data_IF_450421149355
#
_entry.id   IF_450421149355
#
_cell.length_a   1.000
_cell.length_b   1.000
_cell.length_c   1.000
_cell.angle_alpha   90.00
_cell.angle_beta   90.00
_cell.angle_gamma   90.00
#
_symmetry.space_group_name_H-M   'P 1'
#
loop_
_entity.id
_entity.type
_entity.pdbx_description
1 polymer ?
#
# COMPACT_ATOMS: atom_id res chain seq x y z
N UNK A 1 -17.34 -60.03 48.12
CA UNK A 1 -18.46 -58.83 48.04
C UNK A 1 -17.50 -57.73 46.78
N UNK A 2 -16.60 -57.62 47.07
CA UNK A 2 -15.25 -56.59 46.05
C UNK A 2 -14.76 -57.45 45.08
N UNK A 3 -15.32 -58.58 44.69
CA UNK A 3 -14.84 -59.64 43.28
C UNK A 3 -16.11 -59.49 42.40
N UNK A 4 -17.11 -59.47 43.65
CA UNK A 4 -18.51 -59.10 42.37
C UNK A 4 -18.44 -58.09 42.11
N UNK A 5 -18.44 -56.56 42.06
CA UNK A 5 -18.35 -55.43 41.88
C UNK A 5 -16.91 -55.32 40.71
N UNK A 6 -16.98 -55.97 40.40
CA UNK A 6 -15.34 -55.82 39.29
C UNK A 6 -16.28 -57.00 38.26
N UNK A 7 -16.68 -57.70 38.44
CA UNK A 7 -16.98 -58.62 37.52
C UNK A 7 -18.05 -57.92 37.05
N UNK A 8 -19.26 -57.03 37.77
CA UNK A 8 -20.39 -55.90 37.09
C UNK A 8 -19.65 -55.22 36.56
N UNK A 9 -18.33 -54.27 36.55
CA UNK A 9 -18.03 -53.49 36.22
C UNK A 9 -17.13 -53.67 34.97
N UNK A 10 -16.63 -55.10 34.88
CA UNK A 10 -16.06 -55.71 33.38
C UNK A 10 -17.89 -56.20 32.88
N UNK A 11 -18.54 -56.81 33.07
CA UNK A 11 -19.68 -56.81 32.09
C UNK A 11 -20.15 -56.02 31.37
N UNK A 12 -20.46 -55.05 32.39
CA UNK A 12 -21.21 -53.75 31.81
C UNK A 12 -19.95 -53.05 30.71
N UNK A 13 -19.03 -53.10 30.81
CA UNK A 13 -18.03 -52.54 30.07
C UNK A 13 -18.03 -53.24 28.48
N UNK A 14 -18.13 -54.48 28.72
CA UNK A 14 -18.13 -55.51 27.68
C UNK A 14 -19.03 -55.52 26.97
N UNK A 15 -20.19 -55.48 27.63
CA UNK A 15 -21.87 -55.22 26.99
C UNK A 15 -21.81 -53.31 26.02
N UNK A 16 -21.21 -52.45 26.98
CA UNK A 16 -20.88 -51.30 26.19
C UNK A 16 -20.27 -51.36 24.97
N UNK A 17 -19.16 -52.13 25.11
CA UNK A 17 -18.24 -52.61 23.77
C UNK A 17 -18.83 -52.97 22.36
N UNK A 18 -19.59 -54.28 22.42
CA UNK A 18 -20.81 -54.86 21.88
C UNK A 18 -21.73 -53.66 21.36
N UNK A 19 -22.10 -52.63 21.52
CA UNK A 19 -22.65 -51.37 21.42
C UNK A 19 -22.18 -50.47 20.70
N UNK A 20 -20.42 -50.63 20.50
CA UNK A 20 -20.09 -49.68 19.92
C UNK A 20 -20.05 -49.55 18.13
N UNK A 21 -20.69 -48.96 17.71
CA UNK A 21 -20.72 -48.81 16.09
C UNK A 21 -19.40 -48.14 15.34
N UNK A 22 -18.17 -47.95 16.05
CA UNK A 22 -17.24 -47.64 15.64
C UNK A 22 -15.93 -48.29 16.21
N UNK A 23 -15.35 -49.18 15.91
CA UNK A 23 -14.73 -49.48 15.91
C UNK A 23 -12.55 -49.54 15.93
N UNK A 24 -12.21 -48.52 17.00
CA UNK A 24 -10.74 -47.84 17.28
C UNK A 24 -9.98 -49.40 16.96
N UNK A 25 -9.38 -49.82 16.09
CA UNK A 25 -8.24 -50.45 16.21
C UNK A 25 -6.83 -50.60 16.47
N UNK A 26 -6.47 -49.47 16.71
CA UNK A 26 -5.10 -49.13 17.35
C UNK A 26 -4.77 -49.87 18.39
N UNK A 27 -5.56 -50.98 19.20
CA UNK A 27 -5.26 -51.55 20.23
C UNK A 27 -5.94 -50.75 21.55
N UNK A 28 -4.98 -51.06 22.49
CA UNK A 28 -5.32 -50.38 23.87
C UNK A 28 -5.18 -48.76 23.82
N UNK A 29 -4.45 -48.52 23.13
CA UNK A 29 -4.28 -46.91 23.34
C UNK A 29 -5.39 -46.04 23.07
N UNK A 30 -5.30 -45.50 23.87
CA UNK A 30 -6.30 -43.54 23.19
C UNK A 30 -6.00 -42.93 22.64
N UNK A 31 -6.38 -41.89 21.79
CA UNK A 31 -6.58 -40.96 20.84
C UNK A 31 -5.38 -39.83 21.15
N UNK A 32 -5.18 -40.12 22.40
CA UNK A 32 -4.24 -39.02 23.50
C UNK A 32 -2.98 -39.25 23.37
N UNK A 33 -3.14 -40.63 23.85
CA UNK A 33 -1.81 -41.53 23.37
C UNK A 33 -1.36 -42.00 21.75
N UNK A 34 -2.26 -41.85 21.27
CA UNK A 34 -1.58 -41.86 19.77
C UNK A 34 -1.38 -40.62 19.49
N UNK A 35 -1.72 -39.14 19.89
CA UNK A 35 -1.14 -37.89 19.56
C UNK A 35 -0.21 -37.72 19.83
N UNK A 36 0.40 -38.07 21.56
CA UNK A 36 1.57 -37.94 22.30
C UNK A 36 2.92 -38.51 21.89
N UNK A 37 2.25 -40.14 20.97
CA UNK A 37 2.86 -40.75 20.42
C UNK A 37 3.86 -40.27 19.14
N UNK A 38 2.90 -39.69 18.35
CA UNK A 38 3.46 -38.80 17.25
C UNK A 38 4.00 -37.52 16.90
N UNK A 39 3.86 -36.68 18.73
CA UNK A 39 4.19 -35.94 18.74
C UNK A 39 5.29 -35.31 18.06
N UNK A 40 5.96 -34.56 17.28
CA UNK A 40 7.22 -33.87 16.57
C UNK A 40 8.23 -33.74 17.74
N UNK A 41 9.36 -34.68 17.86
CA UNK A 41 10.66 -34.09 19.24
C UNK A 41 10.62 -33.31 18.89
N UNK A 42 10.77 -32.58 17.89
CA UNK A 42 11.87 -30.96 17.52
C UNK A 42 11.02 -29.94 17.68
N UNK A 43 9.97 -29.77 17.62
CA UNK A 43 8.79 -28.50 17.37
C UNK A 43 7.73 -28.81 18.92
N UNK A 44 7.59 -30.26 19.43
CA UNK A 44 6.44 -30.26 20.52
C UNK A 44 5.15 -30.17 19.75
N UNK A 45 4.95 -30.19 18.99
CA UNK A 45 3.48 -29.75 17.88
C UNK A 45 2.79 -31.42 18.08
N UNK A 46 1.63 -31.13 18.49
CA UNK A 46 0.46 -32.71 18.67
C UNK A 46 0.37 -32.62 17.11
N UNK A 47 0.01 -33.75 16.68
CA UNK A 47 -0.67 -34.41 15.08
C UNK A 47 -1.94 -33.57 15.18
N UNK A 48 -2.35 -32.66 13.54
CA UNK A 48 -3.68 -32.36 13.63
C UNK A 48 -4.65 -33.14 13.84
N UNK A 49 -6.00 -33.12 13.31
CA UNK A 49 -7.19 -33.92 13.77
C UNK A 49 -7.36 -34.73 12.26
N UNK A 50 -7.07 -34.25 11.27
CA UNK A 50 -6.73 -34.86 10.09
C UNK A 50 -5.84 -35.95 10.13
N UNK A 51 -4.73 -35.73 10.85
CA UNK A 51 -3.39 -36.45 10.86
C UNK A 51 -4.03 -37.56 11.79
N UNK A 52 -4.31 -37.04 12.75
CA UNK A 52 -4.88 -38.40 14.12
C UNK A 52 -5.82 -39.02 13.34
N UNK A 53 -6.73 -38.75 12.34
CA UNK A 53 -7.40 -39.45 11.80
C UNK A 53 -7.12 -40.76 10.70
N UNK A 54 -5.59 -40.09 10.38
CA UNK A 54 -5.22 -40.99 9.58
C UNK A 54 -4.22 -41.78 10.03
N UNK A 55 -3.80 -41.45 11.50
CA UNK A 55 -2.93 -42.23 12.42
C UNK A 55 -4.12 -43.46 13.10
N UNK A 56 -4.81 -43.11 13.12
CA UNK A 56 -6.41 -44.26 14.12
C UNK A 56 -6.58 -44.78 13.09
N UNK A 57 -7.01 -44.70 11.69
CA UNK A 57 -7.80 -45.40 10.95
C UNK A 57 -7.03 -45.94 9.27
N UNK A 58 -5.10 -45.68 9.84
CA UNK A 58 -5.03 -45.93 8.11
C UNK A 58 -3.33 -47.26 9.31
N UNK A 59 -3.77 -48.40 9.98
CA UNK A 59 -2.90 -48.51 10.66
C UNK A 59 -1.87 -49.52 9.92
N UNK A 60 -2.06 -49.50 8.69
CA UNK A 60 -1.43 -50.69 8.21
C UNK A 60 -1.31 -50.46 6.06
N UNK A 61 -1.42 -49.27 5.85
CA UNK A 61 -1.66 -49.04 4.16
C UNK A 61 -2.87 -49.00 3.85
N UNK A 62 -3.69 -49.38 4.52
CA UNK A 62 -5.42 -49.54 3.86
C UNK A 62 -6.19 -49.14 5.37
N UNK A 63 -7.27 -48.24 4.66
CA UNK A 63 -7.96 -47.67 5.28
C UNK A 63 -9.52 -48.45 6.16
N UNK A 64 -9.58 -48.52 7.14
CA UNK A 64 -10.74 -49.23 8.39
C UNK A 64 -11.89 -48.88 7.58
N UNK A 65 -12.41 -48.21 7.37
CA UNK A 65 -13.46 -47.74 6.66
C UNK A 65 -13.91 -46.47 5.52
N UNK A 66 -14.39 -47.19 4.66
CA UNK A 66 -14.73 -46.62 3.35
C UNK A 66 -15.39 -44.96 3.66
N UNK A 67 -15.99 -44.93 4.92
CA UNK A 67 -16.01 -43.40 5.23
C UNK A 67 -15.44 -42.72 5.47
N UNK A 68 -14.73 -43.10 6.32
CA UNK A 68 -13.47 -42.65 7.09
C UNK A 68 -12.58 -42.04 5.66
N UNK A 69 -11.75 -43.12 4.62
CA UNK A 69 -11.07 -42.23 3.87
C UNK A 69 -12.03 -41.46 2.81
N UNK A 70 -13.38 -41.31 2.88
CA UNK A 70 -14.49 -40.73 2.20
C UNK A 70 -13.55 -38.82 2.75
N UNK A 71 -14.16 -39.13 4.33
CA UNK A 71 -13.85 -37.88 4.92
C UNK A 71 -12.79 -37.33 5.33
N UNK A 72 -11.40 -37.84 4.68
CA UNK A 72 -10.04 -37.63 4.70
C UNK A 72 -9.73 -37.16 3.28
N UNK A 73 -9.98 -37.87 2.23
CA UNK A 73 -9.53 -37.08 1.16
C UNK A 73 -10.48 -36.00 0.96
N UNK A 74 -11.39 -35.77 1.10
CA UNK A 74 -12.69 -34.68 0.85
C UNK A 74 -11.80 -33.44 1.79
N UNK A 75 -11.45 -33.81 3.18
CA UNK A 75 -10.80 -32.74 3.77
C UNK A 75 -9.68 -32.23 3.21
N UNK A 76 -8.36 -33.16 2.69
CA UNK A 76 -7.22 -32.94 1.95
C UNK A 76 -7.93 -32.13 0.90
N UNK A 77 -8.68 -32.43 -0.31
CA UNK A 77 -8.79 -31.81 -1.32
C UNK A 77 -9.79 -30.38 -0.74
N UNK A 78 -10.30 -29.98 0.55
CA UNK A 78 -10.92 -28.81 0.53
C UNK A 78 -9.86 -27.62 0.99
N UNK A 79 -8.54 -28.72 2.08
CA UNK A 79 -7.70 -27.68 2.31
C UNK A 79 -6.97 -27.06 1.15
N UNK A 80 -6.44 -28.15 0.07
CA UNK A 80 -5.99 -27.51 -0.76
C UNK A 80 -6.32 -26.75 -1.70
N UNK A 81 -7.26 -26.83 -1.97
CA UNK A 81 -8.63 -25.59 -2.71
C UNK A 81 -8.24 -24.55 -1.96
N UNK A 82 -8.39 -24.41 -0.76
CA UNK A 82 -8.36 -23.17 0.39
C UNK A 82 -7.08 -22.48 0.01
N UNK A 83 -6.01 -23.63 0.49
CA UNK A 83 -4.40 -23.10 0.45
C UNK A 83 -3.50 -22.58 -1.12
N UNK A 84 -4.60 -23.02 -2.46
CA UNK A 84 -4.18 -22.56 -3.76
C UNK A 84 -4.88 -21.35 -3.86
N UNK A 85 -6.23 -21.07 -2.90
CA UNK A 85 -6.80 -19.68 -3.03
C UNK A 85 -6.09 -18.43 -2.37
N UNK A 86 -5.73 -18.91 -0.85
CA UNK A 86 -4.81 -17.89 -0.33
C UNK A 86 -3.65 -17.89 -0.82
N UNK A 87 -2.72 -18.74 -1.29
CA UNK A 87 -1.50 -18.72 -1.90
C UNK A 87 -0.47 -18.76 -1.00
N UNK A 88 -0.83 -20.02 0.36
CA UNK A 88 -0.40 -19.90 1.25
C UNK A 88 -1.15 -21.48 2.14
N UNK A 89 -0.24 -22.41 2.48
CA UNK A 89 0.34 -22.64 3.39
C UNK A 89 -1.02 -22.66 4.44
N UNK A 90 -2.29 -23.40 5.20
CA UNK A 90 -3.17 -23.28 5.70
C UNK A 90 -2.30 -23.66 7.23
N UNK A 91 -2.49 -23.05 8.91
CA UNK A 91 -2.32 -23.45 9.58
C UNK A 91 -3.23 -24.78 10.14
N UNK A 92 -2.49 -25.43 11.37
CA UNK A 92 -3.44 -26.93 12.12
C UNK A 92 -4.34 -26.17 12.57
N UNK A 93 -4.84 -25.11 12.90
CA UNK A 93 -6.16 -24.61 13.31
C UNK A 93 -7.13 -24.66 11.87
N UNK A 94 -6.38 -24.14 10.90
CA UNK A 94 -7.45 -23.71 9.90
C UNK A 94 -7.55 -24.72 9.14
N UNK A 95 -6.75 -26.07 8.80
CA UNK A 95 -7.27 -27.25 8.89
C UNK A 95 -7.82 -28.14 9.56
N UNK A 96 -7.56 -28.16 11.00
CA UNK A 96 -9.11 -28.47 11.56
C UNK A 96 -10.25 -28.42 11.83
N UNK A 97 -10.54 -26.83 11.07
CA UNK A 97 -11.16 -26.02 11.36
C UNK A 97 -12.39 -26.85 9.56
N UNK A 98 -11.51 -27.09 9.09
CA UNK A 98 -11.99 -27.59 7.46
C UNK A 98 -12.36 -29.02 7.92
N UNK A 99 -11.87 -30.10 8.50
CA UNK A 99 -12.22 -31.24 8.54
C UNK A 99 -13.22 -31.40 10.00
N UNK A 100 -13.50 -30.59 10.72
CA UNK A 100 -14.42 -30.13 11.70
C UNK A 100 -16.05 -29.98 11.03
N UNK A 101 -16.16 -29.16 9.91
CA UNK A 101 -16.74 -28.65 9.01
C UNK A 101 -17.52 -30.02 8.00
N UNK A 102 -16.56 -31.13 7.86
CA UNK A 102 -16.89 -31.97 7.27
C UNK A 102 -17.67 -32.80 7.73
N UNK A 103 -16.97 -33.57 9.25
CA UNK A 103 -17.36 -34.17 9.76
C UNK A 103 -18.81 -33.91 10.72
N UNK A 104 -18.85 -32.71 11.08
CA UNK A 104 -20.14 -32.06 11.84
C UNK A 104 -19.26 -32.22 13.36
N UNK A 105 -19.54 -30.98 13.98
CA UNK A 105 -19.70 -31.22 15.45
C UNK A 105 -20.77 -31.46 16.29
N UNK A 106 -20.41 -32.24 17.39
CA UNK A 106 -21.82 -32.50 17.95
C UNK A 106 -21.76 -31.35 19.13
N UNK A 107 -22.89 -30.86 19.14
CA UNK A 107 -22.82 -29.93 20.29
C UNK A 107 -22.69 -30.31 21.36
N UNK A 108 -21.48 -29.01 22.25
CA UNK A 108 -20.70 -29.96 23.84
C UNK A 108 -20.28 -31.67 23.36
N UNK A 109 -19.22 -31.64 22.44
CA UNK A 109 -18.86 -32.89 22.13
C UNK A 109 -17.00 -32.73 21.46
N UNK A 110 -15.85 -32.74 21.93
CA UNK A 110 -15.25 -31.95 21.16
C UNK A 110 -14.08 -33.54 21.02
N UNK A 111 -14.68 -33.60 19.68
CA UNK A 111 -14.10 -34.53 18.83
C UNK A 111 -12.45 -35.28 19.10
N UNK A 112 -11.73 -36.02 18.98
CA UNK A 112 -10.38 -36.04 19.36
C UNK A 112 -9.41 -35.89 20.49
N UNK A 113 -9.86 -34.98 20.92
CA UNK A 113 -8.71 -34.14 22.17
C UNK A 113 -9.01 -34.74 23.59
N UNK A 114 -9.23 -36.35 23.28
CA UNK A 114 -9.19 -37.17 24.60
C UNK A 114 -10.31 -37.11 25.80
N UNK A 115 -10.14 -37.85 26.70
CA UNK A 115 -11.04 -37.97 27.53
C UNK A 115 -11.83 -36.96 28.85
N UNK A 116 -10.46 -35.94 28.42
CA UNK A 116 -10.01 -34.91 29.48
C UNK A 116 -10.21 -33.17 29.15
N UNK A 117 -10.78 -33.28 27.63
CA UNK A 117 -10.88 -32.05 26.84
C UNK A 117 -12.39 -31.80 27.59
N UNK A 118 -12.22 -30.84 28.17
CA UNK A 118 -14.20 -29.88 28.84
C UNK A 118 -13.84 -29.07 27.53
N UNK A 119 -15.72 -29.72 27.00
CA UNK A 119 -16.03 -28.92 26.02
C UNK A 119 -16.24 -27.25 26.63
N UNK A 120 -16.06 -26.24 26.08
CA UNK A 120 -16.27 -25.04 26.16
C UNK A 120 -18.19 -25.07 26.70
N UNK A 121 -18.03 -24.53 27.90
CA UNK A 121 -19.19 -24.17 28.81
C UNK A 121 -20.05 -23.08 27.67
N UNK A 122 -21.41 -23.11 27.68
CA UNK A 122 -22.14 -22.18 27.07
C UNK A 122 -21.95 -20.83 27.34
N UNK A 123 -21.70 -20.50 28.90
CA UNK A 123 -21.03 -19.04 29.17
C UNK A 123 -19.47 -18.89 28.57
N UNK A 124 -18.56 -20.04 28.44
CA UNK A 124 -17.52 -19.72 27.46
C UNK A 124 -17.20 -19.38 26.29
N UNK A 125 -18.67 -19.82 25.72
CA UNK A 125 -18.57 -19.80 24.33
C UNK A 125 -19.31 -18.54 23.88
N UNK A 126 -20.30 -18.17 24.44
CA UNK A 126 -20.63 -16.84 24.87
C UNK A 126 -19.68 -15.33 24.82
N UNK A 127 -18.59 -15.78 25.78
CA UNK A 127 -17.63 -14.89 25.98
C UNK A 127 -16.66 -14.91 24.77
N UNK A 128 -16.22 -16.42 24.04
CA UNK A 128 -15.19 -16.21 22.95
C UNK A 128 -15.93 -15.34 21.57
N UNK A 129 -17.11 -15.64 21.19
CA UNK A 129 -18.58 -14.94 20.37
C UNK A 129 -18.06 -13.84 20.82
N UNK A 130 -18.34 -12.68 22.00
CA UNK A 130 -18.10 -11.88 21.97
C UNK A 130 -16.98 -10.81 22.33
N UNK A 131 -15.70 -11.56 22.80
CA UNK A 131 -14.64 -11.56 22.18
C UNK A 131 -14.19 -11.37 21.20
N UNK A 132 -14.51 -12.50 20.32
CA UNK A 132 -14.22 -12.04 19.09
C UNK A 132 -14.95 -10.99 18.30
N UNK A 133 -16.42 -10.65 18.22
CA UNK A 133 -16.63 -9.58 17.93
C UNK A 133 -16.22 -8.09 18.30
N UNK A 134 -15.54 -8.17 19.82
CA UNK A 134 -14.76 -6.98 20.33
C UNK A 134 -13.71 -6.73 19.36
N UNK A 135 -13.08 -7.78 19.13
CA UNK A 135 -11.91 -7.43 18.24
C UNK A 135 -12.11 -7.26 16.98
N UNK A 136 -13.16 -7.89 15.73
CA UNK A 136 -13.48 -7.10 14.39
C UNK A 136 -14.11 -5.55 14.61
N UNK A 137 -14.95 -5.53 15.65
CA UNK A 137 -14.77 -3.80 15.74
C UNK A 137 -14.00 -3.08 16.08
N UNK A 138 -12.54 -3.40 16.90
CA UNK A 138 -12.14 -1.99 17.22
C UNK A 138 -10.88 -2.90 16.16
N UNK A 139 -11.16 -3.43 15.35
CA UNK A 139 -10.15 -3.36 13.98
C UNK A 139 -10.65 -2.60 13.06
N UNK A 140 -11.97 -2.73 13.10
CA UNK A 140 -12.82 -1.92 11.92
C UNK A 140 -12.42 -0.56 12.21
N UNK A 141 -12.67 0.16 13.68
CA UNK A 141 -12.45 1.61 14.38
C UNK A 141 -10.99 2.03 14.00
N UNK A 142 -10.23 1.01 14.19
CA UNK A 142 -8.55 1.73 13.81
C UNK A 142 -8.57 1.65 12.20
N UNK A 143 -9.30 1.06 11.46
CA UNK A 143 -9.04 1.38 9.89
C UNK A 143 -9.87 2.66 9.81
N UNK A 144 -10.61 2.70 10.26
CA UNK A 144 -11.45 3.56 9.62
C UNK A 144 -10.85 5.16 10.50
N UNK A 145 -10.71 5.14 11.62
CA UNK A 145 -9.41 6.05 12.09
C UNK A 145 -8.16 6.49 10.91
N UNK A 146 -7.55 5.74 10.48
CA UNK A 146 -6.91 5.75 9.84
C UNK A 146 -6.85 5.95 8.98
N UNK A 147 -8.42 5.92 7.69
CA UNK A 147 -8.54 6.62 6.40
C UNK A 147 -9.29 8.16 6.75
N UNK A 148 -9.75 8.30 7.72
CA UNK A 148 -9.71 9.64 8.00
C UNK A 148 -8.82 10.72 8.13
N UNK A 149 -7.75 9.94 8.70
CA UNK A 149 -6.33 10.15 9.05
C UNK A 149 -5.79 10.78 7.71
N UNK A 150 -5.51 10.03 6.58
CA UNK A 150 -5.14 9.85 5.41
C UNK A 150 -5.67 10.68 4.62
N UNK A 151 -7.55 10.89 4.98
CA UNK A 151 -7.72 12.01 4.15
C UNK A 151 -7.80 13.59 4.62
N UNK A 152 -7.68 13.50 5.40
CA UNK A 152 -6.89 15.18 6.47
C UNK A 152 -5.45 15.84 5.77
N UNK A 153 -4.46 14.22 5.49
CA UNK A 153 -3.54 14.81 4.91
C UNK A 153 -3.41 15.09 3.86
N UNK A 154 -4.33 14.46 2.62
CA UNK A 154 -4.55 14.84 1.28
C UNK A 154 -5.13 16.17 1.39
N UNK A 155 -6.34 16.73 2.05
CA UNK A 155 -6.59 17.71 1.98
C UNK A 155 -5.71 18.77 2.83
N UNK A 156 -4.79 18.50 3.24
CA UNK A 156 -3.87 19.19 3.60
C UNK A 156 -2.84 19.47 2.54
N UNK A 157 -2.45 18.71 1.77
CA UNK A 157 -1.86 18.80 0.56
C UNK A 157 -2.02 19.07 -0.42
N UNK A 158 -3.59 19.26 -0.74
CA UNK A 158 -4.01 20.22 -1.52
C UNK A 158 -4.03 21.20 -1.21
N UNK A 159 -4.25 22.41 0.08
CA UNK A 159 -3.87 23.42 0.52
C UNK A 159 -2.77 24.04 0.07
N UNK A 160 -1.97 23.42 0.61
CA UNK A 160 -0.35 23.59 0.75
C UNK A 160 -0.16 23.56 -0.94
N UNK A 161 -0.88 22.90 -1.85
CA UNK A 161 -0.22 22.58 -3.16
C UNK A 161 -0.76 24.24 -3.95
N UNK A 162 -1.93 24.49 -3.38
CA UNK A 162 -3.14 25.88 -3.97
C UNK A 162 -2.32 27.11 -3.24
N UNK A 163 -1.91 27.29 -2.04
CA UNK A 163 -1.08 28.25 -1.92
C UNK A 163 0.21 28.80 -2.35
N UNK A 164 0.52 27.37 -2.75
CA UNK A 164 1.88 27.21 -3.32
C UNK A 164 2.41 27.72 -4.54
N UNK A 165 1.06 27.22 -5.60
CA UNK A 165 0.77 28.07 -7.05
C UNK A 165 0.22 28.82 -6.83
N UNK A 166 -0.47 29.54 -6.07
CA UNK A 166 -1.05 31.58 -5.77
C UNK A 166 0.57 32.07 -5.99
N UNK A 167 1.11 31.48 -4.78
CA UNK A 167 2.75 32.22 -4.51
C UNK A 167 3.24 32.19 -5.73
N UNK A 168 3.38 31.03 -6.77
CA UNK A 168 4.00 31.33 -7.92
C UNK A 168 3.57 32.29 -9.42
N UNK A 169 2.21 32.16 -9.06
CA UNK A 169 1.68 33.34 -9.71
C UNK A 169 1.75 34.57 -9.76
N UNK A 170 1.88 35.30 -8.54
CA UNK A 170 1.96 35.99 -8.01
C UNK A 170 3.92 36.59 -8.32
N UNK A 171 4.69 35.62 -7.60
CA UNK A 171 5.90 36.20 -8.31
C UNK A 171 5.90 36.07 -10.11
N UNK A 172 5.37 35.47 -10.11
CA UNK A 172 5.64 35.84 -12.30
C UNK A 172 5.21 37.18 -12.51
N UNK A 173 3.34 37.40 -12.09
CA UNK A 173 3.01 38.85 -12.19
C UNK A 173 4.11 39.59 -11.70
N UNK A 174 4.60 39.31 -10.39
CA UNK A 174 5.44 40.78 -10.44
C UNK A 174 7.06 40.80 -11.50
N UNK A 175 7.24 39.57 -11.78
CA UNK A 175 8.23 39.58 -12.82
C UNK A 175 7.88 40.20 -13.40
N UNK A 176 7.15 39.73 -14.31
CA UNK A 176 6.52 40.35 -15.86
C UNK A 176 6.27 41.88 -15.41
N UNK A 177 5.99 42.82 -14.43
CA UNK A 177 5.64 43.83 -14.66
C UNK A 177 7.15 44.61 -14.37
N UNK A 178 8.15 44.21 -13.67
CA UNK A 178 9.18 44.17 -13.73
C UNK A 178 10.25 44.67 -15.02
N UNK A 179 9.94 43.11 -16.18
CA UNK A 179 10.58 42.68 -16.84
C UNK A 179 9.76 44.00 -18.14
N UNK A 180 8.68 44.54 -18.13
CA UNK A 180 8.19 45.71 -18.56
C UNK A 180 9.01 46.84 -18.09
N UNK A 181 8.67 47.20 -16.67
CA UNK A 181 9.44 48.74 -16.64
C UNK A 181 10.68 48.75 -17.10
N UNK A 182 11.64 47.65 -17.06
CA UNK A 182 12.82 47.33 -17.51
C UNK A 182 13.00 48.29 -19.09
N UNK A 183 11.85 47.23 -19.24
CA UNK A 183 11.84 47.04 -20.96
C UNK A 183 11.64 48.92 -21.67
N UNK A 184 11.01 49.64 -20.68
CA UNK A 184 10.48 50.62 -21.21
C UNK A 184 11.67 51.89 -21.04
N UNK A 185 12.72 51.29 -20.05
CA UNK A 185 13.34 52.42 -19.32
C UNK A 185 14.49 52.35 -20.18
N UNK A 186 14.61 50.98 -20.96
CA UNK A 186 15.88 50.70 -21.92
C UNK A 186 15.34 51.55 -23.20
N UNK A 187 13.62 51.19 -24.09
CA UNK A 187 13.46 52.19 -24.87
C UNK A 187 14.01 53.42 -24.57
N UNK A 188 13.20 54.27 -23.83
CA UNK A 188 14.05 55.31 -23.34
C UNK A 188 15.18 55.56 -23.70
N UNK A 189 16.19 55.20 -23.38
CA UNK A 189 17.42 55.43 -22.72
C UNK A 189 17.60 54.92 -24.90
N UNK A 190 17.52 54.34 -25.59
CA UNK A 190 17.26 54.07 -27.05
C UNK A 190 16.63 55.17 -27.55
N UNK A 191 15.85 55.54 -27.24
CA UNK A 191 15.37 56.53 -28.22
C UNK A 191 15.97 58.11 -27.44
N UNK A 192 16.74 58.28 -26.67
CA UNK A 192 17.69 59.69 -26.20
C UNK A 192 19.02 59.55 -26.57
N UNK A 193 19.21 58.07 -26.69
CA UNK A 193 20.74 57.89 -27.88
C UNK A 193 20.30 58.39 -29.47
N UNK A 194 19.48 58.14 -29.54
CA UNK A 194 19.17 57.80 -31.34
C UNK A 194 18.59 59.85 -31.19
N UNK A 195 18.42 60.71 -30.87
CA UNK A 195 18.27 62.11 -30.63
C UNK A 195 19.46 62.52 -30.48
N UNK A 196 20.19 62.07 -29.11
CA UNK A 196 21.74 62.55 -29.38
C UNK A 196 22.97 62.19 -30.95
N UNK A 197 22.67 61.10 -31.24
CA UNK A 197 23.28 60.81 -32.96
C UNK A 197 22.51 61.95 -33.58
N UNK A 198 20.99 61.85 -33.74
CA UNK A 198 20.68 62.91 -34.78
C UNK A 198 20.94 64.60 -34.62
N UNK A 199 20.79 64.72 -33.55
CA UNK A 199 21.96 66.17 -33.33
C UNK A 199 23.46 66.33 -33.82
N UNK A 200 23.82 65.30 -33.47
CA UNK A 200 25.99 64.95 -33.62
C UNK A 200 25.70 65.09 -35.17
N UNK A 201 24.67 64.49 -36.30
CA UNK A 201 24.56 64.39 -37.70
C UNK A 201 24.28 65.23 -38.07
N UNK A 202 23.04 66.38 -37.48
CA UNK A 202 22.71 67.78 -37.87
C UNK A 202 24.16 68.83 -37.77
N UNK A 203 24.41 68.51 -36.53
CA UNK A 203 25.63 69.84 -35.88
C UNK A 203 27.16 69.54 -36.96
N UNK A 204 27.34 68.10 -37.33
CA UNK A 204 28.29 67.84 -38.49
C UNK A 204 27.95 68.41 -39.79
N UNK A 205 26.69 68.38 -40.37
CA UNK A 205 26.31 69.02 -41.75
C UNK A 205 25.76 70.58 -41.52
N UNK A 206 25.80 70.98 -40.53
CA UNK A 206 25.68 72.18 -40.69
C UNK A 206 27.39 73.13 -40.27
N UNK A 207 28.11 72.43 -39.91
CA UNK A 207 29.61 72.51 -40.23
C UNK A 207 30.02 72.12 -41.66
N UNK A 208 30.04 71.47 -42.11
CA UNK A 208 30.06 70.77 -43.22
C UNK A 208 29.29 72.11 -44.45
N UNK A 209 28.51 72.14 -43.92
CA UNK A 209 27.58 73.67 -45.09
C UNK A 209 28.36 74.56 -45.21
N UNK A 210 28.71 75.02 -43.69
CA UNK A 210 29.42 76.50 -43.28
C UNK A 210 30.94 76.28 -44.30
N UNK A 211 31.55 75.24 -43.79
CA UNK A 211 32.85 75.01 -44.67
C UNK A 211 33.03 75.39 -45.98
N UNK A 212 31.43 74.92 -46.75
CA UNK A 212 31.10 74.75 -48.09
C UNK A 212 31.18 75.93 -48.32
N UNK A 213 30.36 77.25 -47.34
CA UNK A 213 30.31 78.38 -48.15
C UNK A 213 31.45 79.17 -48.08
N UNK A 214 31.95 78.90 -46.78
CA UNK A 214 33.08 79.78 -46.99
C UNK A 214 34.43 79.37 -48.01
N UNK A 215 34.52 78.06 -48.72
CA UNK A 215 35.14 77.61 -49.53
C UNK A 215 34.73 78.67 -50.53
N UNK A 216 33.72 78.82 -50.81
CA UNK A 216 33.20 78.75 -51.98
C UNK A 216 33.20 80.71 -52.19
N UNK A 217 32.90 81.20 -50.80
CA UNK A 217 33.33 82.49 -51.21
C UNK A 217 34.94 83.03 -50.99
N UNK A 218 35.54 82.28 -50.32
CA UNK A 218 37.18 82.74 -50.50
C UNK A 218 37.65 82.08 -51.90
N UNK A 219 37.23 81.30 -53.37
CA UNK A 219 37.04 81.61 -54.24
C UNK A 219 36.61 82.61 -55.04
N UNK A 220 35.10 83.18 -54.64
CA UNK A 220 34.66 84.45 -55.08
C UNK A 220 35.51 85.77 -54.88
N UNK A 221 36.12 85.74 -53.83
CA UNK A 221 37.45 86.52 -52.73
C UNK A 221 38.23 86.73 -54.13
N UNK A 222 39.12 85.52 -54.49
CA UNK A 222 39.99 85.68 -55.25
C UNK A 222 39.74 85.72 -56.92
N UNK A 223 38.50 86.12 -57.41
CA UNK A 223 38.15 85.65 -58.14
C UNK A 223 37.85 87.59 -58.58
N UNK A 224 37.51 88.19 -57.21
CA UNK A 224 36.88 89.61 -57.35
C UNK A 224 38.08 90.85 -56.86
N UNK A 225 39.63 90.07 -56.00
CA UNK A 225 41.18 91.10 -56.27
C UNK A 225 41.51 90.64 -57.51
N UNK A 226 41.08 89.63 -58.56
CA UNK A 226 41.48 90.09 -59.61
C UNK A 226 40.92 91.26 -60.88
N UNK A 227 39.57 91.78 -60.34
CA UNK A 227 38.56 92.92 -60.99
C UNK A 227 38.72 94.41 -60.70
N UNK A 228 39.23 94.02 -59.38
CA UNK A 228 39.22 95.39 -58.49
C UNK A 228 40.57 96.87 -58.58
N UNK A 229 41.46 96.29 -59.81
CA UNK A 229 42.60 96.98 -59.78
C UNK A 229 42.82 97.75 -61.39
N UNK A 230 41.53 98.21 -61.98
CA UNK A 230 41.62 98.71 -63.88
C UNK A 230 40.70 99.91 -63.70
N UNK A 231 40.11 100.84 -62.96
CA UNK A 231 39.54 102.10 -62.91
C UNK A 231 39.62 102.78 -61.71
N UNK A 232 40.50 103.77 -61.56
CA UNK A 232 40.62 105.05 -62.66
C UNK A 232 42.00 105.51 -62.85
N UNK A 233 42.58 105.60 -64.09
CA UNK A 233 43.40 106.64 -64.62
C UNK A 233 43.03 107.06 -65.91
N UNK A 234 42.76 108.36 -66.21
CA UNK A 234 42.60 109.27 -67.16
C UNK A 234 41.06 109.48 -66.94
#
# INVERSE_FOLDING_TARGET
MMLCFFQDISDRNAENRGQRESIHRTGSKSYSQISYENTNPETQEEPNDLQLLALTNYPKGQWIDIEKERVYDEAKKRIAEIEAEKCRLLSAEEQDAIYQSIVGSKPNYVRGRGYMAKPPTFAERVRDEVNCEIQTLKKNLEEERAEREAERVVERAEREAECAAEQVKRKEEHAADRAESDARLEALKEEFMAIFANQSQVKSWIVMKISKIHSSIDGARRDSHSSASLKDLF
#
